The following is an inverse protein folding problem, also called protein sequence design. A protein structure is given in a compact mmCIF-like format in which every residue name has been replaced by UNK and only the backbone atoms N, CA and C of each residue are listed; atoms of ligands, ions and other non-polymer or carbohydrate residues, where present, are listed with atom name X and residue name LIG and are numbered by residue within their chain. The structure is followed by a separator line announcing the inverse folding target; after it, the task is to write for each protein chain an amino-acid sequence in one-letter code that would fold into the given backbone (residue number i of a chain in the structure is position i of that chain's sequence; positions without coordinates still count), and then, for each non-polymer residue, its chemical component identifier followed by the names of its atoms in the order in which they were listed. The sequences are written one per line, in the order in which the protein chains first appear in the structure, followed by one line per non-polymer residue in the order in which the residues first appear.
data_IF_459454560140
#
_entry.id   IF_459454560140
#
_cell.length_a   1.000
_cell.length_b   1.000
_cell.length_c   1.000
_cell.angle_alpha   90.00
_cell.angle_beta   90.00
_cell.angle_gamma   90.00
#
_symmetry.space_group_name_H-M   'P 1'
#
loop_
_entity.id
_entity.type
_entity.pdbx_description
1 polymer ?
#
# COMPACT_ATOMS: atom_id res chain seq x y z
N UNK A 1 -8.09 16.62 22.53
CA UNK A 1 -8.45 15.65 21.33
C UNK A 1 -7.32 15.18 21.52
N UNK A 2 -7.10 13.33 21.62
CA UNK A 2 -5.98 12.99 20.98
C UNK A 2 -5.66 12.53 19.69
N UNK A 3 -3.97 12.71 19.67
CA UNK A 3 -3.35 13.32 18.21
C UNK A 3 -3.01 11.97 17.78
N UNK A 4 -4.09 11.64 16.92
CA UNK A 4 -4.16 10.86 16.15
C UNK A 4 -3.14 10.53 14.84
N UNK A 5 -2.53 9.11 14.71
CA UNK A 5 -1.43 9.10 13.72
C UNK A 5 -2.34 9.44 12.50
N UNK A 6 -2.86 9.25 11.93
CA UNK A 6 -3.97 9.32 10.61
C UNK A 6 -4.29 10.83 10.21
N UNK A 7 -4.37 11.51 11.03
CA UNK A 7 -5.19 12.85 11.49
C UNK A 7 -3.21 13.60 10.91
N UNK A 8 -2.09 13.26 11.77
CA UNK A 8 -0.82 14.08 11.27
C UNK A 8 -0.12 13.26 9.96
N UNK A 9 -0.63 12.02 9.59
CA UNK A 9 -0.03 11.63 8.53
C UNK A 9 -0.98 12.20 7.10
N UNK A 10 -2.20 12.83 7.27
CA UNK A 10 -2.83 12.86 6.49
C UNK A 10 -2.60 14.71 6.32
N UNK A 11 -2.32 15.17 7.04
CA UNK A 11 -1.97 16.58 7.36
C UNK A 11 -0.63 16.83 6.27
N UNK A 12 0.38 15.98 6.94
CA UNK A 12 1.64 15.50 5.60
C UNK A 12 1.43 15.55 4.52
N UNK A 13 0.60 14.43 4.11
CA UNK A 13 0.51 14.22 2.52
C UNK A 13 -0.03 15.25 1.83
N UNK A 14 -1.41 16.19 2.27
CA UNK A 14 -1.58 17.15 2.06
C UNK A 14 -0.93 18.48 1.81
N UNK A 15 -0.13 18.53 3.00
CA UNK A 15 1.24 19.89 2.35
C UNK A 15 1.76 19.41 1.51
N UNK A 16 2.78 17.97 1.64
CA UNK A 16 3.44 18.18 0.56
C UNK A 16 2.41 17.15 -1.21
N UNK A 17 1.30 17.61 -1.34
CA UNK A 17 0.58 17.51 -2.70
C UNK A 17 0.36 15.91 -2.77
N UNK A 18 1.01 14.58 -1.71
CA UNK A 18 1.40 13.28 -1.92
C UNK A 18 0.52 12.33 -1.65
N UNK A 19 0.42 11.55 -2.35
CA UNK A 19 -0.80 10.60 -2.24
C UNK A 19 -0.07 9.53 -0.84
N UNK A 20 1.36 9.41 -0.94
CA UNK A 20 2.01 8.46 -0.42
C UNK A 20 2.96 8.99 0.36
N UNK A 21 3.68 8.27 1.20
CA UNK A 21 5.15 8.83 1.75
C UNK A 21 6.31 7.35 2.12
N UNK A 22 7.11 7.82 1.59
CA UNK A 22 7.80 6.55 1.33
C UNK A 22 8.75 6.43 2.86
N UNK A 23 8.51 5.15 3.18
CA UNK A 23 9.39 4.93 4.86
C UNK A 23 10.85 5.12 3.88
N UNK A 24 11.53 4.76 3.30
CA UNK A 24 12.92 5.06 2.70
C UNK A 24 12.84 4.76 1.46
N UNK A 25 14.01 5.31 0.90
CA UNK A 25 14.39 5.15 -0.98
C UNK A 25 13.58 4.11 -1.20
N UNK A 26 12.82 3.71 -2.33
CA UNK A 26 12.42 1.94 -3.32
C UNK A 26 13.48 1.92 -3.44
N UNK A 27 14.13 0.19 -3.22
CA UNK A 27 15.20 -0.21 -4.00
C UNK A 27 14.27 -0.97 -5.33
N UNK A 28 15.13 -1.12 -6.17
CA UNK A 28 14.89 -1.63 -6.95
C UNK A 28 13.58 -3.19 -7.54
N UNK A 29 13.33 -3.89 -5.98
CA UNK A 29 12.44 -5.07 -6.23
C UNK A 29 11.33 -4.89 -5.68
N UNK A 30 11.64 -3.95 -4.09
CA UNK A 30 10.81 -3.21 -2.77
C UNK A 30 10.68 -2.12 -2.81
N UNK A 31 9.29 -1.65 -2.67
CA UNK A 31 9.53 -0.26 -1.57
C UNK A 31 8.41 -0.38 -0.55
N UNK A 32 8.57 0.49 0.39
CA UNK A 32 7.68 0.69 1.73
C UNK A 32 7.31 1.76 1.72
N UNK A 33 6.10 1.91 2.10
CA UNK A 33 5.43 3.39 2.14
C UNK A 33 4.05 3.40 2.67
N UNK A 34 3.91 4.79 3.22
CA UNK A 34 2.13 4.94 3.94
C UNK A 34 1.59 5.41 3.15
N UNK A 35 0.40 5.12 2.85
CA UNK A 35 -0.67 5.89 2.62
C UNK A 35 -1.46 5.21 3.18
N UNK A 36 -3.21 6.35 2.80
CA UNK A 36 -4.40 6.32 3.62
C UNK A 36 -5.39 6.17 2.96
N UNK A 37 -6.07 5.38 3.65
CA UNK A 37 -6.71 4.43 2.69
C UNK A 37 -8.44 3.64 3.43
N UNK A 38 -9.01 3.09 2.90
CA UNK A 38 -10.15 2.68 3.24
C UNK A 38 -10.17 0.88 3.37
N UNK A 39 -10.76 0.11 4.60
CA UNK A 39 -10.87 -1.23 4.95
C UNK A 39 -11.59 -1.00 5.98
N UNK A 40 -13.07 -2.00 5.17
CA UNK A 40 -14.14 -2.11 5.77
C UNK A 40 -15.19 -0.90 6.38
N UNK A 41 -14.78 0.40 5.38
CA UNK A 41 -16.02 1.43 5.85
C UNK A 41 -14.83 2.41 6.67
N UNK A 42 -13.81 2.25 7.42
CA UNK A 42 -12.83 2.38 8.48
C UNK A 42 -11.53 3.20 7.13
N UNK A 43 -11.34 4.35 8.04
CA UNK A 43 -10.16 4.70 7.22
C UNK A 43 -8.36 4.03 8.09
N UNK A 44 -7.92 4.23 7.16
CA UNK A 44 -6.87 3.22 7.80
C UNK A 44 -5.48 3.87 7.23
N UNK A 45 -4.09 3.83 8.00
CA UNK A 45 -2.94 3.74 7.50
C UNK A 45 -2.58 2.44 6.80
N UNK A 46 -2.22 2.28 5.82
CA UNK A 46 -1.71 1.61 5.29
C UNK A 46 -0.14 1.46 5.36
N UNK A 47 0.21 0.41 5.96
CA UNK A 47 1.89 0.40 5.60
C UNK A 47 2.30 -0.78 4.86
N UNK A 48 2.59 -0.23 4.05
CA UNK A 48 2.52 -0.50 2.47
C UNK A 48 3.80 -1.62 1.84
N UNK A 49 3.83 -2.26 1.63
CA UNK A 49 5.38 -3.13 1.28
C UNK A 49 4.72 -3.96 -0.43
N UNK A 50 5.56 -2.84 -1.41
CA UNK A 50 5.51 -3.69 -3.16
C UNK A 50 6.47 -4.39 -3.31
N UNK A 51 6.22 -5.72 -3.66
CA UNK A 51 7.42 -6.33 -4.61
C UNK A 51 7.06 -6.47 -5.81
N UNK A 52 8.32 -6.62 -6.56
CA UNK A 52 8.56 -6.55 -7.74
C UNK A 52 8.63 -8.29 -7.56
N UNK A 53 7.67 -9.49 -8.53
CA UNK A 53 8.06 -10.70 -8.75
C UNK A 53 9.00 -11.00 -10.17
N UNK A 54 9.17 -9.94 -11.13
CA UNK A 54 9.73 -10.50 -11.96
C UNK A 54 8.67 -10.35 -13.27
N UNK A 55 9.35 -9.81 -14.54
CA UNK A 55 8.39 -10.06 -15.48
C UNK A 55 7.69 -11.41 -15.83
N UNK A 56 6.78 -11.49 -16.49
CA UNK A 56 5.94 -13.15 -17.38
C UNK A 56 5.06 -13.49 -16.30
N UNK A 57 4.27 -14.60 -16.26
CA UNK A 57 3.06 -14.73 -16.04
C UNK A 57 3.34 -15.02 -14.27
N UNK A 58 3.47 -14.44 -13.02
CA UNK A 58 3.67 -14.41 -12.15
C UNK A 58 2.22 -14.32 -11.49
N UNK A 59 2.19 -15.56 -10.08
CA UNK A 59 1.20 -14.78 -9.43
C UNK A 59 1.08 -13.49 -9.07
N UNK A 60 0.19 -12.83 -9.15
CA UNK A 60 0.35 -11.87 -8.11
C UNK A 60 -0.23 -11.85 -6.64
N UNK A 61 -0.39 -11.01 -6.04
CA UNK A 61 -0.61 -10.83 -4.59
C UNK A 61 -1.16 -9.68 -3.89
N UNK A 62 -2.03 -10.07 -3.29
CA UNK A 62 -2.19 -9.16 -2.34
C UNK A 62 -2.50 -9.62 -0.52
N UNK A 63 -1.80 -9.13 0.35
CA UNK A 63 -1.85 -9.80 1.53
C UNK A 63 -2.33 -8.71 2.76
N UNK A 64 -2.98 -8.93 3.12
CA UNK A 64 -3.48 -7.85 4.43
C UNK A 64 -3.46 -8.38 5.72
N UNK A 65 -2.64 -7.69 7.05
CA UNK A 65 -2.12 -8.53 8.17
C UNK A 65 -3.41 -7.85 8.93
N UNK A 66 -3.06 -8.30 10.16
CA UNK A 66 -3.67 -7.52 11.44
C UNK A 66 -3.88 -6.27 11.76
N UNK A 67 -4.81 -5.84 12.03
CA UNK A 67 -4.59 -3.91 12.52
C UNK A 67 -3.72 -3.72 13.82
N UNK A 68 -2.88 -2.78 13.67
CA UNK A 68 -1.97 -1.99 15.09
C UNK A 68 -2.58 -0.70 15.15
N UNK A 69 -3.69 -0.87 16.06
CA UNK A 69 -5.06 0.81 16.01
C UNK A 69 -5.27 1.21 14.94
N UNK A 70 -4.35 2.59 14.20
CA UNK A 70 -4.97 2.96 12.98
C UNK A 70 -4.18 2.52 11.63
N UNK A 71 -2.99 1.65 11.66
CA UNK A 71 -2.16 0.98 10.74
C UNK A 71 -2.76 -0.39 10.52
N UNK A 72 -2.46 -0.61 9.26
CA UNK A 72 -2.96 -1.59 8.70
C UNK A 72 -1.64 -2.43 7.75
N UNK A 73 -1.01 -3.39 8.04
CA UNK A 73 0.09 -4.15 7.22
C UNK A 73 -0.64 -4.61 5.54
N UNK A 74 -0.08 -4.06 4.64
CA UNK A 74 -0.58 -4.48 3.49
C UNK A 74 1.24 -5.09 2.74
N UNK A 75 0.45 -6.30 2.14
CA UNK A 75 2.02 -6.70 1.23
C UNK A 75 1.58 -7.02 -0.39
N UNK A 76 1.51 -6.17 -1.23
CA UNK A 76 1.25 -6.00 -2.27
C UNK A 76 2.56 -6.62 -3.66
N UNK A 77 2.31 -8.20 -4.23
CA UNK A 77 3.01 -8.75 -4.94
C UNK A 77 2.50 -8.45 -6.70
N UNK A 78 3.86 -7.59 -7.32
CA UNK A 78 2.98 -7.19 -9.06
C UNK A 78 4.40 -8.15 -9.66
N UNK A 79 3.63 -8.56 -11.00
CA UNK A 79 4.32 -9.25 -12.24
C UNK A 79 4.84 -7.78 -12.63
N UNK A 80 5.97 -7.16 -12.05
CA UNK A 80 7.08 -5.93 -12.35
C UNK A 80 8.82 -6.69 -12.50
N UNK A 81 9.83 -6.03 -12.97
CA UNK A 81 10.77 -6.14 -13.01
C UNK A 81 11.40 -5.64 -12.00
N UNK A 82 10.74 -4.29 -12.06
CA UNK A 82 11.13 -3.18 -10.95
C UNK A 82 10.29 -2.41 -10.62
N UNK A 83 10.73 -1.16 -9.04
CA UNK A 83 9.32 -0.78 -8.68
C UNK A 83 10.11 0.82 -9.10
N UNK A 84 9.59 1.84 -9.54
CA UNK A 84 9.73 2.67 -9.95
C UNK A 84 7.81 3.39 -8.90
N UNK A 85 8.05 5.28 -8.98
CA UNK A 85 7.30 6.20 -8.55
C UNK A 85 5.99 5.50 -8.96
N UNK A 86 5.62 5.92 -10.46
CA UNK A 86 4.58 5.36 -11.36
C UNK A 86 3.86 3.84 -10.64
N UNK A 87 4.90 2.58 -10.30
CA UNK A 87 3.97 1.61 -9.80
C UNK A 87 3.84 1.58 -8.57
N UNK A 88 4.18 2.71 -7.60
CA UNK A 88 3.54 3.10 -5.99
C UNK A 88 2.14 3.57 -6.35
N UNK A 89 2.14 4.52 -7.49
CA UNK A 89 0.92 5.24 -7.26
C UNK A 89 -0.05 4.59 -7.79
N UNK A 90 0.22 3.78 -9.01
CA UNK A 90 -0.27 2.48 -9.08
C UNK A 90 -1.50 1.59 -8.21
N UNK A 91 -0.39 1.12 -7.42
CA UNK A 91 -0.88 0.31 -6.13
C UNK A 91 -1.63 0.80 -5.04
N UNK A 92 -1.43 2.07 -5.02
CA UNK A 92 -2.09 3.06 -4.02
C UNK A 92 -3.08 3.37 -4.83
N UNK A 93 -3.63 3.79 -5.89
CA UNK A 93 -5.23 3.99 -6.84
C UNK A 93 -5.95 2.37 -6.61
N UNK A 94 -4.80 1.26 -7.21
CA UNK A 94 -5.56 0.21 -7.38
C UNK A 94 -5.98 -0.18 -5.69
N UNK A 95 -6.03 -0.18 -4.43
CA UNK A 95 -5.64 -0.93 -3.21
C UNK A 95 -6.67 0.33 -2.82
N UNK A 96 -6.74 1.59 -3.11
CA UNK A 96 -8.10 2.37 -2.82
C UNK A 96 -9.33 1.91 -3.96
N UNK A 97 -9.10 1.34 -4.58
CA UNK A 97 -10.53 0.93 -5.43
C UNK A 97 -11.12 -0.05 -5.54
N UNK A 98 -10.06 -1.15 -4.90
CA UNK A 98 -10.62 -2.25 -4.90
C UNK A 98 -11.41 -2.75 -3.79
N UNK A 99 -12.52 -3.56 -4.05
CA UNK A 99 -13.74 -3.92 -3.49
C UNK A 99 -13.63 -4.95 -2.87
N UNK A 100 -12.58 -5.31 -2.85
CA UNK A 100 -12.98 -7.09 -2.16
C UNK A 100 -11.39 -7.10 -1.42
N UNK A 101 -10.78 -6.01 -0.70
CA UNK A 101 -10.03 -5.90 0.35
C UNK A 101 -10.30 -6.98 1.62
N UNK A 102 -9.98 -7.77 1.81
CA UNK A 102 -9.92 -8.90 3.02
C UNK A 102 -8.69 -9.18 3.80
N UNK A 103 -8.89 -9.48 5.08
CA UNK A 103 -7.66 -9.86 5.90
C UNK A 103 -6.97 -11.15 5.14
N UNK A 104 -5.88 -11.25 5.35
CA UNK A 104 -5.19 -12.47 4.73
C UNK A 104 -4.81 -12.62 2.96
N UNK A 105 -4.78 -13.34 2.71
CA UNK A 105 -3.81 -13.13 1.03
C UNK A 105 -4.51 -13.96 0.21
N UNK A 106 -5.14 -12.66 -1.23
CA UNK A 106 -5.47 -13.02 -2.30
C UNK A 106 -4.53 -12.91 -3.34
N UNK A 107 -4.60 -14.32 -4.12
CA UNK A 107 -3.79 -14.29 -4.97
C UNK A 107 -4.60 -14.58 -6.23
N UNK A 108 -3.75 -14.04 -7.79
CA UNK A 108 -4.60 -14.25 -9.11
C UNK A 108 -3.16 -14.34 -9.93
N UNK A 109 -3.67 -15.35 -10.87
CA UNK A 109 -2.92 -15.20 -12.31
C UNK A 109 -3.21 -13.76 -13.42
N UNK A 110 -1.99 -13.15 -13.80
CA UNK A 110 -2.43 -12.33 -15.16
C UNK A 110 -2.40 -13.48 -16.40
#
# INVERSE_FOLDING_TARGET
MPDSELMRLAESLRREQAEYRLSAPPGETEARFEFIGRFEHTAVIWQARLRALGSGRREQFIEIGPAAGERRPLTVGLALDRIDPPAILKTVIMIRNYKRLREGRHAWRA
#
